data_IF_302249582738
#
_entry.id   IF_302249582738
#
_cell.length_a   1.000
_cell.length_b   1.000
_cell.length_c   1.000
_cell.angle_alpha   90.00
_cell.angle_beta   90.00
_cell.angle_gamma   90.00
#
_symmetry.space_group_name_H-M   'P 1'
#
loop_
_entity.id
_entity.type
_entity.pdbx_description
1 polymer ?
#
# COMPACT_ATOMS: atom_id res chain seq x y z
N UNK A 1 15.67 -21.22 -21.38
CA UNK A 1 14.88 -20.17 -21.36
C UNK A 1 14.23 -19.96 -19.59
N UNK A 2 14.52 -19.07 -19.28
CA UNK A 2 14.35 -18.30 -17.45
C UNK A 2 13.13 -18.93 -16.92
N UNK A 3 12.93 -19.20 -15.70
CA UNK A 3 11.60 -20.18 -15.58
C UNK A 3 10.63 -19.40 -15.10
N UNK A 4 10.18 -17.96 -15.65
CA UNK A 4 9.43 -17.03 -15.34
C UNK A 4 9.64 -16.09 -17.28
N UNK A 5 8.65 -15.39 -17.29
CA UNK A 5 8.33 -14.20 -18.00
C UNK A 5 7.57 -13.09 -17.73
N UNK A 6 7.99 -11.89 -18.43
CA UNK A 6 7.23 -10.91 -18.25
C UNK A 6 6.24 -10.82 -19.75
N UNK A 7 4.85 -11.13 -19.70
CA UNK A 7 4.47 -10.44 -21.14
C UNK A 7 3.76 -8.76 -21.37
N UNK A 8 4.01 -8.37 -22.81
CA UNK A 8 4.11 -6.97 -23.05
C UNK A 8 2.79 -6.78 -23.27
N UNK A 9 2.11 -7.40 -22.91
CA UNK A 9 0.08 -7.06 -23.25
C UNK A 9 -0.42 -7.75 -21.51
N UNK A 10 -1.67 -8.12 -21.79
CA UNK A 10 -2.38 -7.98 -20.53
C UNK A 10 -3.54 -9.05 -20.99
N UNK A 11 -2.87 -9.95 -21.79
CA UNK A 11 -4.11 -11.20 -22.02
C UNK A 11 -4.03 -12.22 -20.84
N UNK A 12 -2.96 -12.37 -20.04
CA UNK A 12 -2.86 -13.80 -19.38
C UNK A 12 -2.87 -12.93 -17.98
N UNK A 13 -3.51 -12.28 -17.44
CA UNK A 13 -3.78 -11.32 -16.35
C UNK A 13 -4.62 -12.14 -15.61
N UNK A 14 -4.23 -12.31 -14.21
CA UNK A 14 -5.09 -13.16 -12.87
C UNK A 14 -6.34 -12.57 -13.28
N UNK A 15 -7.31 -13.16 -12.23
CA UNK A 15 -8.98 -13.41 -11.85
C UNK A 15 -8.63 -12.69 -10.48
N UNK A 16 -9.45 -11.66 -10.17
CA UNK A 16 -9.64 -11.04 -8.80
C UNK A 16 -10.88 -11.26 -8.67
N UNK A 17 -11.15 -10.67 -7.09
CA UNK A 17 -12.37 -10.87 -6.59
C UNK A 17 -13.23 -9.46 -7.33
N UNK A 18 -14.29 -10.17 -7.59
CA UNK A 18 -15.22 -8.82 -8.57
C UNK A 18 -15.86 -8.05 -6.99
N UNK A 19 -15.80 -7.82 -6.26
CA UNK A 19 -16.28 -6.74 -5.46
C UNK A 19 -15.54 -5.74 -5.21
N UNK A 20 -13.78 -5.71 -5.50
CA UNK A 20 -12.71 -4.77 -6.17
C UNK A 20 -13.13 -4.00 -6.96
N UNK A 21 -13.56 -2.93 -6.32
CA UNK A 21 -13.82 -1.53 -6.84
C UNK A 21 -12.18 -1.28 -7.79
N UNK A 22 -12.21 -1.16 -8.83
CA UNK A 22 -11.07 -0.49 -9.78
C UNK A 22 -11.13 0.80 -10.75
N UNK A 23 -9.15 1.26 -10.27
CA UNK A 23 -9.01 2.53 -10.47
C UNK A 23 -8.73 2.20 -11.69
N UNK A 24 -7.64 1.40 -12.35
CA UNK A 24 -7.29 0.91 -13.81
C UNK A 24 -7.88 -0.51 -14.11
N UNK A 25 -7.72 -0.94 -15.21
CA UNK A 25 -7.82 -2.14 -15.81
C UNK A 25 -6.71 -2.69 -16.32
N UNK A 26 -5.97 -1.77 -16.70
CA UNK A 26 -4.75 -1.81 -17.49
C UNK A 26 -3.34 -0.90 -17.88
N UNK A 27 -1.92 -0.59 -16.41
CA UNK A 27 -2.24 -2.16 -15.63
C UNK A 27 -3.20 -2.26 -14.46
N UNK A 28 -3.24 -3.11 -13.90
CA UNK A 28 -4.44 -3.66 -13.07
C UNK A 28 -4.21 -3.00 -11.66
N UNK A 29 -4.63 -2.11 -11.54
CA UNK A 29 -4.69 -1.48 -10.37
C UNK A 29 -6.33 -1.11 -9.52
N UNK A 30 -6.17 -1.61 -8.09
CA UNK A 30 -7.60 -2.16 -7.81
C UNK A 30 -7.51 -2.16 -5.64
N UNK A 31 -8.38 -1.17 -5.61
CA UNK A 31 -8.95 -1.73 -4.15
C UNK A 31 -10.19 -2.14 -3.86
N UNK A 32 -9.92 -2.65 -2.66
CA UNK A 32 -10.90 -3.62 -1.91
C UNK A 32 -12.04 -2.68 -1.13
N UNK A 33 -13.59 -2.88 -1.14
CA UNK A 33 -14.44 -1.79 -0.50
C UNK A 33 -13.96 -1.35 1.05
N UNK A 34 -14.62 -0.10 1.29
CA UNK A 34 -13.95 0.96 2.39
C UNK A 34 -14.42 0.05 3.99
N UNK A 35 -15.65 -0.49 3.98
CA UNK A 35 -16.35 -1.08 5.03
C UNK A 35 -15.69 -2.22 5.80
N UNK A 36 -15.05 -3.47 5.03
CA UNK A 36 -14.82 -4.58 5.01
C UNK A 36 -13.06 -4.40 4.69
N UNK A 37 -12.74 -3.45 4.93
CA UNK A 37 -11.16 -2.91 4.85
C UNK A 37 -10.49 -3.00 6.71
N UNK A 38 -11.50 -2.91 7.75
CA UNK A 38 -10.83 -3.02 9.14
C UNK A 38 -12.32 -4.14 9.38
N UNK A 39 -12.67 -5.18 8.87
CA UNK A 39 -13.62 -6.40 9.32
C UNK A 39 -12.22 -7.42 9.77
N UNK A 40 -11.24 -7.48 9.88
CA UNK A 40 -9.93 -8.47 10.30
C UNK A 40 -8.79 -7.50 10.39
N UNK A 41 -8.02 -8.07 11.04
CA UNK A 41 -6.50 -7.13 11.69
C UNK A 41 -5.68 -7.63 10.48
N UNK A 42 -5.68 -8.86 10.35
CA UNK A 42 -4.90 -9.61 8.61
C UNK A 42 -6.17 -9.45 7.87
N UNK A 43 -5.85 -9.23 6.51
CA UNK A 43 -6.50 -8.91 5.75
C UNK A 43 -6.50 -10.03 4.41
N UNK A 44 -7.65 -10.27 4.08
CA UNK A 44 -7.87 -11.51 3.57
C UNK A 44 -7.12 -10.99 2.03
N UNK A 45 -6.33 -12.42 1.53
CA UNK A 45 -5.32 -11.99 0.29
C UNK A 45 -6.23 -11.65 -1.46
N UNK A 46 -7.40 -12.01 -1.55
CA UNK A 46 -8.37 -11.23 -2.46
C UNK A 46 -8.42 -10.12 -2.60
N UNK A 47 -8.66 -9.66 -0.82
CA UNK A 47 -8.81 -7.99 -0.90
C UNK A 47 -7.77 -7.35 -0.10
N UNK A 48 -6.58 -7.65 -0.45
CA UNK A 48 -5.49 -7.09 -0.28
C UNK A 48 -5.23 -6.13 -1.92
N UNK A 49 -4.79 -4.82 -1.65
CA UNK A 49 -5.07 -3.83 -2.48
C UNK A 49 -4.06 -4.30 -3.58
N UNK A 50 -4.18 -3.85 -5.16
CA UNK A 50 -3.48 -4.61 -6.11
C UNK A 50 -2.67 -3.08 -6.72
N UNK A 51 -1.45 -3.24 -6.91
CA UNK A 51 -0.67 -1.78 -7.41
C UNK A 51 -0.19 -2.14 -8.30
N UNK A 52 -0.01 -2.20 -9.68
CA UNK A 52 0.62 -2.56 -11.05
C UNK A 52 1.28 -1.63 -12.28
N UNK A 53 2.45 -1.56 -12.61
CA UNK A 53 2.96 -0.36 -13.37
C UNK A 53 2.73 -1.19 -14.68
N UNK A 54 2.90 -2.49 -14.81
CA UNK A 54 2.91 -3.57 -16.09
C UNK A 54 1.82 -4.22 -15.62
N UNK A 55 1.80 -5.35 -17.03
CA UNK A 55 1.07 -6.94 -17.12
C UNK A 55 2.07 -7.61 -15.64
N UNK A 56 0.95 -8.44 -15.47
CA UNK A 56 1.44 -9.63 -14.57
C UNK A 56 2.46 -10.71 -14.85
N UNK A 57 3.96 -11.22 -14.55
CA UNK A 57 4.44 -12.15 -14.71
C UNK A 57 3.90 -13.03 -15.00
N UNK A 58 4.51 -14.35 -15.76
CA UNK A 58 4.03 -15.12 -15.88
C UNK A 58 5.05 -16.40 -15.52
N UNK A 59 4.73 -17.57 -14.32
CA UNK A 59 5.79 -18.05 -14.02
C UNK A 59 5.60 -19.49 -15.09
N UNK A 60 6.64 -20.13 -15.96
CA UNK A 60 6.25 -20.68 -17.07
C UNK A 60 7.13 -22.45 -16.41
N UNK A 61 7.73 -22.32 -15.39
CA UNK A 61 8.87 -23.08 -14.47
C UNK A 61 9.62 -22.55 -13.48
N UNK A 62 8.93 -23.10 -12.21
CA UNK A 62 9.17 -22.79 -10.71
C UNK A 62 10.65 -23.35 -10.96
N UNK A 63 11.37 -24.57 -11.22
CA UNK A 63 12.74 -25.28 -10.96
C UNK A 63 13.80 -24.33 -11.49
N UNK A 64 13.01 -23.90 -12.92
CA UNK A 64 14.23 -23.01 -13.57
C UNK A 64 14.09 -21.32 -13.09
N UNK A 65 13.33 -21.09 -12.17
CA UNK A 65 13.45 -19.54 -11.69
C UNK A 65 14.51 -19.85 -10.69
N UNK A 66 15.31 -18.38 -10.87
CA UNK A 66 16.24 -17.66 -9.89
C UNK A 66 16.20 -16.69 -9.97
N UNK A 67 16.96 -16.16 -8.88
CA UNK A 67 17.03 -14.47 -8.53
C UNK A 67 18.86 -14.13 -8.58
N UNK A 68 19.24 -13.47 -8.76
CA UNK A 68 20.72 -13.04 -9.34
C UNK A 68 20.98 -12.11 -8.22
N UNK A 69 21.93 -12.31 -7.67
CA UNK A 69 22.25 -11.68 -6.52
C UNK A 69 23.79 -10.94 -6.85
N UNK A 70 24.06 -9.93 -7.42
CA UNK A 70 25.48 -9.48 -8.28
C UNK A 70 25.74 -7.84 -7.46
N UNK A 71 26.79 -7.15 -8.23
CA UNK A 71 26.92 -5.84 -8.31
C UNK A 71 28.77 -5.60 -7.18
N UNK A 72 28.02 -4.65 -6.67
CA UNK A 72 29.73 -4.55 -5.61
C UNK A 72 29.95 -5.55 -4.39
N UNK A 73 29.95 -6.78 -4.75
CA UNK A 73 30.25 -8.13 -3.85
C UNK A 73 31.45 -9.07 -4.40
N UNK A 74 31.84 -9.95 -3.66
CA UNK A 74 32.65 -10.56 -4.10
C UNK A 74 32.31 -12.03 -4.66
N UNK A 75 31.38 -12.83 -4.22
CA UNK A 75 30.63 -13.47 -4.70
C UNK A 75 29.55 -13.35 -5.53
N UNK A 76 29.50 -13.14 -6.80
CA UNK A 76 27.82 -13.11 -7.17
C UNK A 76 27.05 -14.57 -7.43
N UNK A 77 25.86 -14.87 -6.64
CA UNK A 77 25.31 -16.00 -6.90
C UNK A 77 24.21 -15.99 -7.38
N UNK A 78 23.47 -16.84 -8.41
CA UNK A 78 22.36 -17.07 -8.66
C UNK A 78 21.89 -17.81 -7.42
N UNK A 79 20.69 -17.44 -7.17
CA UNK A 79 19.97 -17.91 -6.27
C UNK A 79 18.00 -18.64 -6.82
N UNK A 80 18.22 -20.07 -6.63
CA UNK A 80 17.03 -20.77 -6.87
C UNK A 80 15.83 -20.71 -6.21
N UNK A 81 14.83 -20.72 -6.62
CA UNK A 81 13.75 -21.20 -4.84
C UNK A 81 14.21 -22.26 -4.33
N UNK A 82 14.78 -23.54 -4.33
CA UNK A 82 15.02 -24.20 -3.44
C UNK A 82 16.23 -23.74 -2.37
N UNK A 83 16.93 -22.60 -2.84
CA UNK A 83 17.99 -22.10 -2.01
C UNK A 83 17.34 -21.28 -1.31
N UNK A 84 16.32 -20.50 -1.51
CA UNK A 84 15.70 -19.85 -1.07
C UNK A 84 14.95 -20.19 0.20
N UNK A 85 14.51 -21.18 -0.05
CA UNK A 85 13.52 -21.97 0.86
C UNK A 85 14.22 -22.97 1.79
N UNK A 86 15.35 -23.06 1.93
CA UNK A 86 16.29 -23.78 2.36
C UNK A 86 17.23 -22.73 4.01
N UNK A 87 16.81 -21.49 3.13
CA UNK A 87 16.89 -20.44 4.65
C UNK A 87 16.16 -20.17 5.53
N UNK A 88 16.52 -20.29 6.82
CA UNK A 88 15.46 -19.58 7.82
C UNK A 88 14.28 -19.00 7.53
N UNK A 89 13.22 -19.15 7.93
CA UNK A 89 11.62 -19.16 7.52
C UNK A 89 11.08 -17.91 8.57
N UNK A 90 11.10 -16.69 8.25
CA UNK A 90 10.67 -15.38 9.17
C UNK A 90 8.98 -15.18 8.83
N UNK A 91 8.36 -14.85 9.98
CA UNK A 91 6.73 -14.73 9.39
C UNK A 91 6.78 -13.20 10.24
N UNK A 92 6.81 -12.08 9.12
CA UNK A 92 6.71 -10.83 9.84
C UNK A 92 5.72 -10.16 9.07
N UNK A 93 4.33 -10.31 9.93
CA UNK A 93 2.85 -8.96 10.10
C UNK A 93 3.69 -7.57 9.65
N UNK A 94 3.44 -6.90 8.54
CA UNK A 94 3.61 -5.55 8.06
C UNK A 94 2.84 -4.90 6.84
N UNK A 95 1.98 -3.80 7.26
CA UNK A 95 1.51 -3.59 6.47
C UNK A 95 2.12 -2.78 5.37
N UNK A 96 1.76 -3.39 4.12
CA UNK A 96 2.10 -2.27 2.62
C UNK A 96 1.02 -1.00 2.90
N UNK A 97 1.66 0.08 3.25
CA UNK A 97 1.07 1.35 2.16
C UNK A 97 1.96 2.05 0.85
N UNK A 98 0.14 2.08 -0.05
CA UNK A 98 1.23 3.14 -0.94
C UNK A 98 1.17 4.50 -1.17
N UNK A 99 2.22 5.08 -1.38
CA UNK A 99 2.60 6.73 -0.96
C UNK A 99 1.32 7.29 -1.84
N UNK A 100 0.33 6.56 -2.57
CA UNK A 100 -0.65 7.46 -3.52
C UNK A 100 -1.86 7.23 -2.50
N UNK A 101 -1.85 6.74 -1.24
CA UNK A 101 -3.16 6.64 -0.63
C UNK A 101 -3.65 7.78 -0.70
N UNK A 102 -4.76 7.99 -0.33
CA UNK A 102 -5.80 9.28 -0.21
C UNK A 102 -5.85 10.45 -1.20
N UNK A 103 -4.96 10.15 -2.42
CA UNK A 103 -4.86 10.95 -3.57
C UNK A 103 -6.05 11.79 -4.30
N UNK A 104 -6.91 10.91 -4.04
CA UNK A 104 -8.03 11.32 -4.68
C UNK A 104 -9.00 12.98 -3.59
N UNK A 105 -8.57 13.01 -2.65
CA UNK A 105 -8.65 13.83 -2.07
C UNK A 105 -8.35 14.84 -2.07
N UNK A 106 -6.95 15.01 -2.49
CA UNK A 106 -5.72 15.96 -2.84
C UNK A 106 -6.28 16.61 -3.65
N UNK A 107 -6.93 15.54 -4.75
CA UNK A 107 -7.03 15.89 -6.40
C UNK A 107 -8.01 17.27 -6.33
N UNK A 108 -9.03 17.22 -5.43
CA UNK A 108 -10.67 17.43 -5.26
C UNK A 108 -9.79 19.64 -4.75
N UNK A 109 -8.56 19.50 -3.75
CA UNK A 109 -8.10 20.86 -3.69
C UNK A 109 -7.87 21.43 -4.94
N UNK A 110 -6.93 20.73 -5.37
CA UNK A 110 -6.34 20.91 -7.22
C UNK A 110 -6.18 20.04 -7.54
N UNK A 111 -6.36 19.75 -8.98
CA UNK A 111 -5.90 18.24 -9.78
C UNK A 111 -4.26 17.98 -9.98
N UNK A 112 -3.97 16.50 -9.24
CA UNK A 112 -2.57 15.96 -9.63
C UNK A 112 -3.22 14.68 -10.55
N UNK A 113 -1.76 14.42 -10.64
CA UNK A 113 -1.56 13.78 -12.03
C UNK A 113 -1.58 12.11 -11.42
N UNK A 114 -1.91 10.96 -11.63
CA UNK A 114 -1.77 9.60 -10.98
C UNK A 114 -3.47 8.89 -10.99
N UNK A 115 -3.22 7.42 -10.72
CA UNK A 115 -3.90 7.00 -10.51
C UNK A 115 -4.95 7.29 -9.11
N UNK A 116 -6.02 7.55 -9.64
CA UNK A 116 -6.87 8.21 -8.35
C UNK A 116 -6.81 6.80 -7.10
N UNK A 117 -6.56 7.41 -5.51
CA UNK A 117 -7.32 6.61 -4.63
C UNK A 117 -7.39 7.36 -3.46
N UNK A 118 -9.01 6.41 -3.11
CA UNK A 118 -9.73 6.88 -1.64
C UNK A 118 -8.75 6.73 -0.70
N UNK A 119 -9.68 6.67 0.82
CA UNK A 119 -8.88 5.83 2.03
C UNK A 119 -8.60 4.33 1.89
N UNK A 120 -9.34 3.92 1.28
CA UNK A 120 -8.86 2.06 0.77
C UNK A 120 -8.78 2.56 -0.71
N UNK A 121 -8.21 3.74 -1.09
CA UNK A 121 -7.59 3.74 -3.20
C UNK A 121 -8.56 3.79 -4.12
N UNK A 122 -9.92 4.01 -4.24
CA UNK A 122 -10.62 4.47 -5.52
C UNK A 122 -11.17 5.83 -5.91
N UNK A 123 -10.72 6.66 -6.85
CA UNK A 123 -12.07 7.63 -7.31
C UNK A 123 -13.48 7.21 -7.61
N UNK A 124 -14.16 8.13 -8.02
CA UNK A 124 -14.91 8.13 -8.85
C UNK A 124 -14.91 9.16 -9.79
N UNK A 125 -14.42 9.72 -10.79
CA UNK A 125 -14.53 10.92 -11.26
C UNK A 125 -16.12 11.20 -12.20
N UNK A 126 -17.08 12.05 -11.80
CA UNK A 126 -17.81 12.17 -12.44
C UNK A 126 -18.30 12.97 -13.86
N UNK A 127 -16.93 13.59 -14.06
CA UNK A 127 -16.76 14.33 -15.17
C UNK A 127 -15.59 13.78 -16.20
N UNK A 128 -16.00 12.75 -16.80
CA UNK A 128 -14.69 12.11 -18.27
C UNK A 128 -13.69 13.24 -18.30
N UNK A 129 -12.77 12.89 -18.64
CA UNK A 129 -11.95 13.39 -19.60
C UNK A 129 -11.99 12.66 -21.04
N UNK A 130 -13.14 13.11 -21.69
CA UNK A 130 -12.99 12.25 -22.96
C UNK A 130 -12.08 12.76 -24.08
N UNK A 131 -11.14 11.71 -24.22
CA UNK A 131 -10.69 11.74 -25.39
C UNK A 131 -11.50 10.94 -26.34
N UNK A 132 -12.27 10.85 -27.16
CA UNK A 132 -13.13 10.19 -28.09
C UNK A 132 -14.59 10.29 -27.46
N UNK A 133 -15.47 11.05 -28.19
CA UNK A 133 -16.74 11.20 -28.05
C UNK A 133 -16.40 10.65 -30.08
N UNK A 134 -16.87 9.07 -30.11
CA UNK A 134 -17.99 8.70 -31.77
C UNK A 134 -17.79 7.49 -31.59
N UNK A 135 -19.23 7.09 -31.59
CA UNK A 135 -19.35 5.64 -32.09
C UNK A 135 -19.82 4.92 -30.53
N UNK A 136 -21.04 4.94 -30.30
CA UNK A 136 -22.05 4.31 -29.09
C UNK A 136 -23.44 4.74 -29.09
N UNK A 137 -23.86 4.79 -30.31
CA UNK A 137 -25.49 4.78 -30.36
C UNK A 137 -25.56 2.96 -31.14
N UNK A 138 -26.90 2.39 -30.71
CA UNK A 138 -27.31 0.89 -31.15
C UNK A 138 -27.01 -0.05 -30.38
N UNK A 139 -27.31 -0.47 -29.72
CA UNK A 139 -28.95 -1.49 -30.09
C UNK A 139 -29.05 -2.13 -28.33
N UNK A 140 -29.97 -1.39 -27.67
CA UNK A 140 -31.07 -2.60 -27.06
C UNK A 140 -31.68 -3.46 -27.59
N UNK A 141 -31.63 -4.23 -27.04
CA UNK A 141 -33.05 -5.25 -26.60
C UNK A 141 -32.98 -6.70 -25.67
N UNK A 142 -33.80 -7.05 -24.61
CA UNK A 142 -34.35 -8.33 -24.18
C UNK A 142 -33.51 -9.18 -23.29
N UNK A 143 -33.76 -8.85 -22.05
CA UNK A 143 -34.47 -10.52 -21.48
C UNK A 143 -35.66 -10.10 -20.44
N UNK A 144 -35.88 -11.12 -20.11
CA UNK A 144 -37.54 -10.70 -19.22
C UNK A 144 -37.17 -10.94 -17.65
N UNK A 145 -37.63 -10.61 -16.55
CA UNK A 145 -38.22 -10.54 -15.14
C UNK A 145 -38.34 -12.34 -14.77
N UNK A 146 -37.14 -12.18 -13.19
CA UNK A 146 -37.34 -13.00 -12.27
C UNK A 146 -37.16 -12.65 -11.35
N UNK A 147 -37.92 -12.87 -9.99
CA UNK A 147 -37.79 -12.47 -8.68
C UNK A 147 -36.70 -12.60 -7.97
N UNK A 148 -36.33 -11.55 -6.83
CA UNK A 148 -35.32 -11.32 -5.87
C UNK A 148 -35.39 -12.69 -4.89
N UNK A 149 -34.21 -13.72 -4.98
CA UNK A 149 -34.04 -14.68 -3.91
C UNK A 149 -33.08 -13.73 -2.90
N UNK A 150 -33.89 -13.40 -1.90
CA UNK A 150 -32.58 -12.71 -0.72
C UNK A 150 -31.63 -13.62 0.13
N UNK A 151 -30.38 -13.49 -0.59
CA UNK A 151 -29.04 -14.23 0.12
C UNK A 151 -28.83 -13.33 1.32
N UNK A 152 -28.19 -13.87 2.61
CA UNK A 152 -27.63 -13.44 3.58
C UNK A 152 -26.34 -12.45 3.32
N UNK A 153 -26.48 -11.67 3.60
CA UNK A 153 -25.30 -10.32 3.74
C UNK A 153 -23.51 -11.20 3.92
N UNK A 154 -23.34 -11.32 2.91
CA UNK A 154 -21.34 -11.61 2.80
C UNK A 154 -20.65 -10.43 2.47
N UNK A 155 -19.99 -9.88 3.61
CA UNK A 155 -19.76 -8.67 3.58
C UNK A 155 -18.09 -8.86 2.08
N UNK A 156 -17.65 -7.87 1.35
CA UNK A 156 -16.51 -7.73 0.63
C UNK A 156 -15.04 -6.68 1.28
N UNK A 157 -14.39 -7.87 1.58
CA UNK A 157 -13.39 -6.57 1.92
C UNK A 157 -12.40 -5.82 1.01
N UNK A 158 -11.85 -4.86 2.13
CA UNK A 158 -10.94 -3.46 1.74
C UNK A 158 -9.25 -3.12 1.55
N UNK A 159 -9.17 -2.07 1.35
CA UNK A 159 -7.11 -1.53 1.20
C UNK A 159 -6.55 -1.22 2.46
N UNK A 160 -5.31 -1.28 2.40
CA UNK A 160 -4.28 -1.40 3.34
C UNK A 160 -4.69 -2.10 3.82
N UNK A 161 -3.48 -2.65 3.85
CA UNK A 161 -3.88 -4.52 4.20
C UNK A 161 -2.85 -5.43 5.24
N UNK A 162 -2.71 -5.54 6.13
CA UNK A 162 -1.35 -6.30 7.16
C UNK A 162 -1.82 -7.08 6.43
N UNK A 163 -0.88 -8.14 6.15
CA UNK A 163 -0.58 -9.32 5.99
C UNK A 163 0.79 -9.72 6.92
N UNK A 164 0.52 -11.08 7.21
CA UNK A 164 1.57 -12.17 7.17
C UNK A 164 2.24 -12.43 6.28
N UNK A 165 3.81 -12.27 6.12
CA UNK A 165 4.71 -12.25 4.72
C UNK A 165 6.01 -13.30 5.58
N UNK A 166 5.43 -14.50 5.07
CA UNK A 166 6.47 -16.13 5.22
C UNK A 166 7.70 -15.82 4.24
N UNK A 167 8.91 -15.82 4.27
CA UNK A 167 10.06 -15.63 3.61
C UNK A 167 11.73 -15.70 4.26
N UNK A 168 12.71 -15.65 3.52
CA UNK A 168 13.85 -15.32 4.35
C UNK A 168 13.94 -14.04 4.23
N UNK A 169 14.72 -13.54 5.40
CA UNK A 169 15.45 -12.57 5.75
C UNK A 169 16.81 -11.78 4.61
N UNK A 170 16.53 -11.03 4.43
CA UNK A 170 17.38 -10.24 3.19
C UNK A 170 19.36 -10.10 3.58
N UNK A 171 18.62 -9.95 5.10
CA UNK A 171 20.08 -10.02 5.77
C UNK A 171 21.14 -11.49 5.80
N UNK A 172 20.28 -12.22 5.71
CA UNK A 172 20.36 -13.89 5.83
C UNK A 172 21.13 -14.33 3.95
N UNK A 173 20.45 -13.74 3.46
CA UNK A 173 20.71 -13.60 1.93
C UNK A 173 22.14 -12.98 1.16
N UNK A 174 21.91 -11.96 2.11
CA UNK A 174 23.50 -10.84 1.75
C UNK A 174 24.22 -11.62 2.60
N UNK A 175 24.23 -12.44 3.80
CA UNK A 175 25.45 -13.03 4.67
C UNK A 175 26.29 -14.03 3.33
N UNK A 176 25.40 -14.70 2.82
CA UNK A 176 25.36 -16.00 1.72
C UNK A 176 26.26 -15.79 0.56
N UNK A 177 26.58 -14.13 0.66
CA UNK A 177 27.45 -13.49 -0.68
C UNK A 177 28.31 -12.70 0.18
N UNK A 178 28.58 -13.11 1.49
CA UNK A 178 29.90 -12.84 1.95
C UNK A 178 29.64 -11.24 2.32
N UNK A 179 28.38 -10.64 2.72
CA UNK A 179 27.95 -9.06 3.00
C UNK A 179 27.41 -9.76 4.84
N UNK A 180 27.98 -9.47 5.89
CA UNK A 180 27.89 -9.65 7.06
C UNK A 180 27.06 -8.40 7.35
N UNK A 181 26.09 -9.33 8.19
CA UNK A 181 24.93 -8.10 9.27
C UNK A 181 25.55 -7.11 10.06
N UNK A 182 24.44 -6.02 9.48
CA UNK A 182 25.00 -4.78 9.90
C UNK A 182 26.06 -3.94 9.55
N UNK A 183 26.42 -4.26 7.91
CA UNK A 183 27.00 -3.42 7.35
C UNK A 183 26.48 -2.09 6.39
N UNK A 184 26.97 -1.18 6.86
CA UNK A 184 26.44 -0.31 6.19
C UNK A 184 27.07 0.33 4.76
N UNK A 185 28.57 -0.22 4.65
CA UNK A 185 29.17 -0.15 3.33
C UNK A 185 29.96 -1.54 3.02
N UNK A 186 30.01 -2.29 1.75
CA UNK A 186 31.28 -3.71 1.31
C UNK A 186 32.39 -2.56 1.31
N UNK A 187 33.15 -3.50 1.34
CA UNK A 187 35.02 -3.09 0.83
C UNK A 187 35.02 -2.65 -0.51
N UNK A 188 34.07 -2.93 -1.29
CA UNK A 188 33.96 -2.54 -2.80
C UNK A 188 33.28 -1.42 -2.93
N UNK A 189 32.98 -0.78 -1.74
CA UNK A 189 31.88 0.38 -1.93
C UNK A 189 30.23 0.60 -2.43
N UNK A 190 29.80 -0.70 -1.97
CA UNK A 190 28.70 -1.08 -1.86
C UNK A 190 27.71 -0.23 -1.48
N UNK A 191 26.72 0.78 -1.65
CA UNK A 191 26.19 1.51 -0.21
C UNK A 191 24.29 1.24 -0.47
N UNK A 192 24.25 0.31 -1.19
CA UNK A 192 22.29 0.53 -1.67
C UNK A 192 22.55 -0.60 -2.24
N UNK A 193 20.97 -1.62 -1.72
CA UNK A 193 20.46 -3.07 -2.21
C UNK A 193 19.65 -2.05 -3.32
N UNK A 194 19.55 -2.56 -5.02
CA UNK A 194 18.59 -2.45 -5.25
C UNK A 194 17.93 -3.60 -6.22
N UNK A 195 16.61 -3.50 -6.15
CA UNK A 195 15.99 -4.70 -6.14
C UNK A 195 15.34 -4.32 -8.10
N UNK A 196 15.11 -5.32 -8.76
CA UNK A 196 14.98 -5.78 -9.79
C UNK A 196 13.87 -6.84 -10.27
N UNK A 197 12.99 -6.00 -10.60
CA UNK A 197 11.23 -6.88 -11.25
C UNK A 197 12.12 -7.45 -12.18
N UNK A 198 11.19 -8.64 -12.97
CA UNK A 198 11.18 -8.96 -14.49
C UNK A 198 10.26 -7.99 -15.03
N UNK A 199 9.46 -7.70 -14.76
CA UNK A 199 8.42 -6.85 -15.17
C UNK A 199 8.60 -6.05 -16.39
N UNK A 200 7.47 -5.11 -16.93
CA UNK A 200 7.61 -4.35 -18.08
C UNK A 200 7.16 -3.66 -18.16
N UNK A 201 7.69 -1.91 -17.69
CA UNK A 201 6.66 -0.88 -17.16
C UNK A 201 7.05 0.09 -18.34
N UNK A 202 6.03 0.67 -18.76
CA UNK A 202 6.06 2.01 -19.51
C UNK A 202 6.88 2.75 -19.50
N UNK A 203 6.66 3.37 -18.00
CA UNK A 203 7.97 4.53 -17.57
C UNK A 203 9.19 4.23 -17.65
N UNK A 204 9.55 3.06 -17.85
CA UNK A 204 10.67 2.15 -18.22
C UNK A 204 10.91 1.70 -19.71
N UNK A 205 10.18 2.48 -20.51
CA UNK A 205 10.40 2.31 -22.09
C UNK A 205 10.32 0.44 -22.27
N UNK A 206 9.84 -0.22 -21.39
CA UNK A 206 9.50 -1.66 -21.53
C UNK A 206 10.50 -2.41 -21.03
N UNK A 207 11.35 -1.57 -20.00
CA UNK A 207 12.05 -2.28 -18.86
C UNK A 207 11.24 -2.20 -18.02
N UNK A 208 12.14 -2.91 -17.12
CA UNK A 208 11.57 -3.36 -15.57
C UNK A 208 11.08 -2.22 -14.38
N UNK A 209 10.54 -2.44 -13.27
CA UNK A 209 10.38 -1.68 -12.07
C UNK A 209 11.70 -2.02 -11.38
N UNK A 210 11.83 -0.88 -10.80
CA UNK A 210 13.23 -0.91 -9.34
C UNK A 210 13.02 -0.25 -8.82
N UNK A 211 13.43 -0.17 -7.55
CA UNK A 211 13.67 0.22 -6.22
C UNK A 211 15.09 -0.44 -5.89
N UNK A 212 15.44 0.98 -4.64
CA UNK A 212 16.62 0.36 -3.74
C UNK A 212 15.97 0.47 -2.32
N UNK A 213 16.94 -0.18 -1.42
CA UNK A 213 17.01 0.77 0.34
C UNK A 213 18.48 0.74 0.66
N UNK A 214 18.80 1.55 1.80
CA UNK A 214 20.15 1.77 1.98
C UNK A 214 21.01 -0.14 2.70
N UNK A 215 22.53 -0.04 1.86
CA UNK A 215 22.85 -1.11 2.51
C UNK A 215 22.83 -1.63 4.26
N UNK A 216 22.70 -0.64 4.53
CA UNK A 216 22.33 -0.63 6.19
C UNK A 216 20.99 -1.10 6.67
N UNK A 217 20.09 -0.75 5.97
CA UNK A 217 18.39 -1.25 6.40
C UNK A 217 18.76 -2.68 5.95
N UNK A 218 19.26 -3.05 4.52
CA UNK A 218 18.73 -4.38 4.00
C UNK A 218 19.75 -5.28 4.58
N UNK A 219 20.98 -5.37 5.37
CA UNK A 219 21.39 -5.76 6.43
C UNK A 219 21.35 -5.86 7.95
N UNK A 220 20.55 -4.99 8.39
CA UNK A 220 20.31 -5.04 9.58
C UNK A 220 18.99 -6.72 9.95
N UNK A 221 19.20 -7.48 10.90
CA UNK A 221 18.20 -7.71 11.11
C UNK A 221 16.82 -7.99 11.54
N UNK A 222 17.07 -6.50 12.61
CA UNK A 222 15.86 -5.80 12.88
C UNK A 222 15.00 -4.73 12.18
N UNK A 223 15.18 -4.83 10.86
CA UNK A 223 14.49 -3.89 10.16
C UNK A 223 13.78 -5.13 9.40
N UNK A 224 13.48 -6.37 9.51
CA UNK A 224 12.88 -7.33 8.87
C UNK A 224 12.55 -7.45 7.64
N UNK A 225 13.58 -6.96 6.71
CA UNK A 225 13.37 -7.03 5.22
C UNK A 225 13.35 -8.12 4.65
N UNK A 226 12.30 -8.83 4.25
CA UNK A 226 12.30 -10.12 3.85
C UNK A 226 12.41 -10.40 1.89
N UNK A 227 13.16 -11.70 1.70
CA UNK A 227 12.92 -12.25 0.33
C UNK A 227 11.20 -12.98 0.52
N UNK A 228 10.22 -12.33 0.43
CA UNK A 228 8.89 -13.26 0.87
C UNK A 228 8.83 -13.91 -0.04
N UNK A 229 7.56 -15.34 -0.06
CA UNK A 229 7.50 -16.11 -1.14
C UNK A 229 6.03 -16.66 -0.38
N UNK A 230 5.77 -16.87 0.54
CA UNK A 230 4.48 -16.52 1.25
C UNK A 230 3.46 -15.22 1.94
N UNK A 231 2.52 -15.33 2.08
CA UNK A 231 1.69 -14.55 2.10
C UNK A 231 0.27 -14.87 3.19
N UNK A 232 0.21 -14.34 4.28
CA UNK A 232 -0.95 -15.02 5.47
C UNK A 232 -1.29 -16.77 5.27
N UNK A 233 0.14 -16.95 5.37
CA UNK A 233 0.23 -18.67 5.27
C UNK A 233 -0.17 -19.42 4.17
N UNK A 234 -0.44 -19.07 2.66
CA UNK A 234 -0.65 -19.51 1.74
C UNK A 234 0.54 -19.05 0.34
N UNK A 235 0.82 -19.44 -0.50
CA UNK A 235 1.81 -19.38 -1.10
C UNK A 235 1.59 -18.14 -1.88
N UNK A 236 2.64 -17.31 -2.47
CA UNK A 236 2.17 -15.73 -2.77
C UNK A 236 1.45 -15.92 -4.08
N UNK A 237 0.31 -14.91 -4.68
CA UNK A 237 -0.27 -15.20 -5.62
C UNK A 237 0.46 -14.51 -6.94
N UNK A 238 -0.15 -14.55 -7.99
CA UNK A 238 0.43 -13.99 -9.22
C UNK A 238 0.36 -12.12 -8.96
N UNK A 239 -0.73 -11.48 -8.20
CA UNK A 239 -0.68 -9.94 -8.07
C UNK A 239 -0.20 -9.21 -7.15
N UNK A 240 0.57 -9.95 -6.13
CA UNK A 240 1.48 -9.97 -4.88
C UNK A 240 2.87 -10.28 -5.07
N UNK A 241 3.08 -11.20 -6.46
CA UNK A 241 4.89 -10.93 -6.78
C UNK A 241 5.33 -12.30 -7.07
N UNK A 242 4.41 -13.53 -6.89
CA UNK A 242 4.40 -14.65 -7.36
C UNK A 242 6.10 -15.17 -8.33
N UNK A 243 7.02 -15.90 -7.57
CA UNK A 243 6.94 -16.70 -6.68
C UNK A 243 8.12 -16.16 -5.66
N UNK A 244 8.38 -14.56 -5.70
CA UNK A 244 9.05 -13.84 -4.52
C UNK A 244 9.02 -12.53 -4.92
N UNK A 245 9.12 -11.83 -3.96
CA UNK A 245 9.06 -10.43 -3.42
C UNK A 245 10.25 -10.09 -2.57
N UNK A 246 10.14 -8.48 -2.58
CA UNK A 246 10.58 -7.89 -1.56
C UNK A 246 9.77 -7.47 -0.36
N UNK A 247 9.98 -7.41 0.48
CA UNK A 247 8.73 -7.00 1.48
C UNK A 247 9.61 -5.76 2.13
N UNK A 248 9.61 -4.52 2.59
CA UNK A 248 10.33 -3.94 3.22
C UNK A 248 9.59 -2.99 4.16
N UNK A 249 9.23 -3.59 5.55
CA UNK A 249 8.05 -3.20 6.58
C UNK A 249 8.59 -1.61 7.04
N UNK A 250 8.11 -1.13 7.75
CA UNK A 250 7.80 0.62 7.64
C UNK A 250 8.35 1.30 6.48
N UNK A 251 8.37 1.16 5.49
CA UNK A 251 8.73 1.54 4.15
C UNK A 251 7.37 1.72 3.11
N UNK A 252 7.29 3.26 2.51
CA UNK A 252 6.20 2.74 1.01
C UNK A 252 6.40 1.57 0.40
N UNK A 253 5.09 1.28 0.29
CA UNK A 253 5.32 0.19 -0.37
C UNK A 253 5.38 -0.07 -2.22
N UNK A 254 5.89 0.95 -2.35
CA UNK A 254 6.95 1.10 -3.92
C UNK A 254 8.24 0.49 -3.52
N UNK A 255 8.72 0.50 -2.62
CA UNK A 255 9.90 -0.04 -2.49
C UNK A 255 10.35 -1.84 -2.20
N UNK A 256 8.96 -2.26 -1.91
CA UNK A 256 8.82 -3.89 -1.78
C UNK A 256 8.53 -4.48 -3.31
N UNK A 257 10.02 -4.53 -3.86
CA UNK A 257 9.45 -5.23 -5.03
C UNK A 257 9.01 -6.34 -5.72
N UNK A 258 8.24 -6.81 -6.24
CA UNK A 258 7.14 -8.10 -6.85
C UNK A 258 7.95 -8.69 -8.14
N UNK A 259 7.70 -9.91 -8.38
CA UNK A 259 8.32 -10.41 -8.96
C UNK A 259 10.22 -10.31 -9.94
N UNK A 260 11.02 -10.58 -8.46
CA UNK A 260 12.16 -10.12 -8.54
C UNK A 260 13.16 -11.08 -9.61
N UNK A 261 14.02 -10.29 -10.33
CA UNK A 261 15.17 -11.04 -11.22
C UNK A 261 16.29 -10.96 -10.23
N UNK A 262 16.48 -9.60 -10.28
CA UNK A 262 17.71 -9.29 -9.22
C UNK A 262 17.92 -8.55 -8.28
N UNK A 263 19.11 -8.74 -7.42
CA UNK A 263 19.59 -8.08 -6.10
C UNK A 263 20.85 -7.44 -6.71
N UNK A 264 21.49 -6.36 -6.87
CA UNK A 264 22.03 -5.25 -7.28
C UNK A 264 23.13 -4.69 -5.75
N UNK A 265 23.69 -4.82 -5.35
CA UNK A 265 24.66 -3.97 -4.65
C UNK A 265 25.20 -2.64 -5.13
N UNK A 266 24.84 -2.01 -5.07
CA UNK A 266 25.93 -0.75 -5.97
C UNK A 266 26.06 0.68 -5.13
N UNK A 267 27.02 1.46 -5.18
CA UNK A 267 27.35 2.51 -4.39
C UNK A 267 26.42 3.39 -4.34
N UNK A 268 25.49 3.83 -5.27
CA UNK A 268 24.37 4.96 -5.40
C UNK A 268 22.93 4.21 -4.82
N UNK A 269 22.09 4.92 -5.44
CA UNK A 269 20.48 4.73 -4.78
C UNK A 269 20.46 4.11 -6.44
N UNK A 270 19.05 3.06 -6.95
CA UNK A 270 18.75 2.99 -7.64
C UNK A 270 18.63 4.12 -8.53
N UNK A 271 19.04 4.26 -9.86
CA UNK A 271 18.98 4.87 -10.80
C UNK A 271 17.57 5.25 -11.96
N UNK A 272 16.66 4.01 -11.06
CA UNK A 272 15.51 4.06 -12.06
C UNK A 272 14.15 5.26 -12.24
N UNK A 273 13.67 5.11 -12.80
CA UNK A 273 12.37 5.98 -13.04
C UNK A 273 11.64 6.30 -11.64
N UNK A 274 11.31 5.13 -10.88
CA UNK A 274 10.63 4.87 -9.93
C UNK A 274 11.13 5.78 -8.71
N UNK A 275 12.37 5.68 -8.73
CA UNK A 275 13.09 5.81 -7.89
C UNK A 275 13.24 7.86 -7.76
N UNK A 276 14.09 8.00 -9.01
CA UNK A 276 14.57 9.45 -9.52
C UNK A 276 13.27 10.28 -9.73
N UNK A 277 12.62 9.92 -10.66
CA UNK A 277 11.54 10.44 -11.09
C UNK A 277 10.19 10.43 -10.64
N UNK A 278 9.82 9.42 -9.58
CA UNK A 278 8.67 9.70 -8.90
C UNK A 278 9.03 9.67 -7.54
N UNK A 279 7.62 8.90 -6.61
CA UNK A 279 7.38 9.22 -5.52
C UNK A 279 8.68 9.99 -4.43
N UNK A 280 8.15 11.31 -4.63
CA UNK A 280 8.93 11.94 -4.13
C UNK A 280 8.19 13.51 -3.33
N UNK A 281 8.73 13.71 -1.74
CA UNK A 281 6.93 14.87 -1.82
C UNK A 281 7.66 16.13 -2.04
N UNK A 282 7.16 16.94 -3.06
CA UNK A 282 7.37 18.64 -3.33
C UNK A 282 6.35 19.32 -2.38
N UNK A 283 6.96 20.38 -1.94
CA UNK A 283 6.25 21.40 -1.44
C UNK A 283 5.15 22.28 -2.49
N UNK A 284 3.86 22.51 -1.65
CA UNK A 284 2.80 22.67 -2.91
C UNK A 284 3.13 24.01 -4.13
N UNK A 285 4.12 25.03 -4.23
CA UNK A 285 4.85 25.29 -4.51
C UNK A 285 5.09 25.27 -6.29
N UNK A 286 5.32 23.90 -6.08
CA UNK A 286 6.12 23.07 -6.78
C UNK A 286 4.90 22.45 -8.04
N UNK A 287 5.05 23.02 -9.44
CA UNK A 287 4.29 22.28 -10.69
C UNK A 287 4.78 22.17 -11.79
N UNK A 288 4.24 21.21 -12.58
CA UNK A 288 4.91 20.64 -13.63
C UNK A 288 5.64 21.26 -14.31
N UNK A 289 6.25 23.01 -14.15
CA UNK A 289 6.55 23.61 -15.17
C UNK A 289 7.98 23.84 -14.64
N UNK A 290 7.95 23.68 -13.15
CA UNK A 290 8.94 24.35 -12.90
C UNK A 290 9.57 22.78 -11.63
N UNK A 291 9.24 21.95 -11.88
CA UNK A 291 9.69 20.63 -11.08
C UNK A 291 10.98 20.49 -11.29
N UNK A 292 12.03 20.31 -10.08
CA UNK A 292 13.22 19.77 -10.23
C UNK A 292 13.28 18.49 -9.30
N UNK A 293 13.40 17.55 -10.16
CA UNK A 293 14.10 16.02 -8.98
C UNK A 293 14.98 15.76 -8.48
N UNK A 294 15.49 16.55 -8.31
CA UNK A 294 17.04 16.11 -7.98
C UNK A 294 17.39 16.97 -6.61
N UNK A 295 16.21 17.83 -6.38
CA UNK A 295 15.94 18.69 -4.77
C UNK A 295 15.16 17.96 -3.92
N UNK A 296 14.70 16.92 -4.42
CA UNK A 296 13.97 15.82 -3.10
C UNK A 296 14.58 14.63 -2.88
N UNK A 297 14.71 14.36 -2.20
CA UNK A 297 15.13 12.35 -1.78
C UNK A 297 13.72 11.70 -2.03
N UNK A 298 14.42 10.09 -2.56
CA UNK A 298 13.23 8.95 -2.85
C UNK A 298 12.46 9.07 -1.38
N UNK A 299 11.29 8.95 -1.01
CA UNK A 299 10.12 8.65 -0.32
C UNK A 299 10.52 7.09 0.36
N UNK A 300 11.27 7.18 1.47
CA UNK A 300 11.29 5.81 2.16
C UNK A 300 10.08 5.38 3.23
N UNK A 301 10.49 6.08 4.17
CA UNK A 301 9.66 6.02 5.67
C UNK A 301 8.25 6.95 5.35
N UNK A 302 6.97 6.57 6.24
CA UNK A 302 5.90 7.45 5.94
C UNK A 302 5.48 7.99 6.71
N UNK A 303 4.41 9.44 7.30
CA UNK A 303 4.52 10.09 8.02
C UNK A 303 3.17 9.33 8.79
N UNK A 304 3.11 9.16 10.22
CA UNK A 304 1.41 9.21 10.53
C UNK A 304 0.27 9.13 9.62
N UNK A 305 -0.45 8.44 9.24
CA UNK A 305 -1.95 8.23 8.94
C UNK A 305 -3.06 7.77 9.94
N UNK A 306 -4.40 7.94 9.60
CA UNK A 306 -5.60 7.33 9.62
C UNK A 306 -6.54 7.53 8.72
N UNK A 307 -7.84 6.94 8.89
CA UNK A 307 -8.83 6.93 8.10
C UNK A 307 -9.94 6.54 8.51
N UNK A 308 -10.90 7.03 9.10
CA UNK A 308 -12.68 6.24 9.03
C UNK A 308 -12.91 5.56 8.08
N UNK A 309 -13.09 4.27 8.45
CA UNK A 309 -13.68 2.97 7.67
C UNK A 309 -14.95 2.64 7.68
N UNK A 310 -15.65 2.74 8.61
CA UNK A 310 -17.03 2.13 9.11
C UNK A 310 -18.13 3.11 8.15
N UNK A 311 -18.08 4.33 7.89
CA UNK A 311 -18.49 4.90 7.25
C UNK A 311 -18.17 5.71 5.69
N UNK A 312 -18.85 6.14 5.00
CA UNK A 312 -18.96 6.85 3.94
C UNK A 312 -18.21 8.58 3.77
N UNK A 313 -17.81 8.86 2.70
CA UNK A 313 -17.82 10.82 2.62
C UNK A 313 -19.05 11.21 3.56
N UNK A 314 -20.07 11.07 2.89
CA UNK A 314 -21.12 11.25 3.18
C UNK A 314 -21.98 10.23 3.33
N UNK A 315 -22.70 9.94 4.87
CA UNK A 315 -23.87 9.03 5.05
C UNK A 315 -25.52 9.74 5.90
N UNK A 316 -26.07 9.13 5.09
CA UNK A 316 -27.65 9.39 5.91
C UNK A 316 -27.91 8.40 6.69
N UNK A 317 -28.20 9.69 7.95
CA UNK A 317 -28.11 8.83 9.98
C UNK A 317 -29.22 9.45 9.98
N UNK A 318 -30.21 8.28 11.34
CA UNK A 318 -31.17 8.73 12.23
C UNK A 318 -30.65 9.11 13.27
N UNK A 319 -31.13 9.61 14.31
CA UNK A 319 -30.99 10.22 15.36
C UNK A 319 -30.06 9.09 16.22
N UNK A 320 -28.98 8.87 17.10
CA UNK A 320 -28.64 8.12 17.97
C UNK A 320 -27.07 7.92 18.10
N UNK A 321 -26.88 7.17 18.35
CA UNK A 321 -25.12 6.22 18.86
C UNK A 321 -24.79 5.59 17.41
N UNK A 322 -23.57 5.83 16.75
CA UNK A 322 -22.75 5.15 15.34
C UNK A 322 -21.35 5.41 15.94
N UNK A 323 -21.17 3.49 15.60
CA UNK A 323 -19.84 2.99 15.70
C UNK A 323 -18.89 3.63 14.58
N UNK A 324 -17.85 3.97 15.26
CA UNK A 324 -16.94 4.83 13.99
C UNK A 324 -15.50 3.67 14.20
N UNK A 325 -15.02 2.63 13.10
CA UNK A 325 -13.99 2.03 13.14
C UNK A 325 -13.52 2.87 11.82
N UNK A 326 -11.75 2.89 11.89
CA UNK A 326 -10.83 2.87 10.94
C UNK A 326 -9.59 2.04 11.42
N UNK A 327 -8.55 2.68 10.76
CA UNK A 327 -6.78 2.16 10.80
C UNK A 327 -6.41 3.57 11.49
N UNK A 328 -5.59 3.49 12.00
CA UNK A 328 -4.03 4.20 12.45
C UNK A 328 -2.67 3.59 11.59
N UNK A 329 -1.93 4.35 11.30
CA UNK A 329 -0.30 3.29 11.17
C UNK A 329 0.78 4.52 10.64
N UNK A 330 1.99 4.35 11.09
CA UNK A 330 2.94 5.22 10.92
C UNK A 330 4.18 4.32 10.47
N UNK A 331 5.10 4.73 9.67
CA UNK A 331 6.13 4.22 8.69
C UNK A 331 7.60 4.15 10.10
N UNK A 332 8.67 3.63 9.80
CA UNK A 332 9.53 3.39 10.42
C UNK A 332 9.40 2.36 11.61
N UNK A 333 8.84 1.85 12.12
CA UNK A 333 8.40 0.85 13.11
C UNK A 333 7.55 1.66 13.79
N UNK A 334 7.19 2.75 14.21
CA UNK A 334 6.56 3.61 14.95
C UNK A 334 4.86 3.25 15.51
N UNK A 335 4.69 2.66 16.31
CA UNK A 335 3.31 2.28 17.22
C UNK A 335 2.80 3.39 16.90
N UNK A 336 0.97 3.45 17.14
CA UNK A 336 0.07 4.65 17.45
C UNK A 336 0.07 4.57 18.46
N UNK A 337 0.50 5.70 19.18
CA UNK A 337 0.43 6.42 20.51
C UNK A 337 -1.02 6.90 21.08
N UNK A 338 -1.54 7.47 20.04
CA UNK A 338 -3.12 7.90 20.13
C UNK A 338 -4.20 8.18 18.68
N UNK A 339 -5.41 7.70 19.05
CA UNK A 339 -6.10 7.97 18.32
C UNK A 339 -7.69 9.10 18.59
N UNK A 340 -7.53 10.06 17.73
CA UNK A 340 -8.27 11.24 18.57
C UNK A 340 -9.68 11.69 17.61
N UNK A 341 -10.83 11.10 17.88
CA UNK A 341 -11.92 11.37 17.27
C UNK A 341 -12.55 12.83 17.28
N UNK A 342 -13.83 13.50 16.79
CA UNK A 342 -14.65 14.53 16.58
C UNK A 342 -15.56 14.27 16.03
N UNK A 343 -16.59 14.84 16.68
CA UNK A 343 -18.05 14.62 16.01
C UNK A 343 -18.34 16.59 15.94
N UNK A 344 -17.66 17.25 16.06
CA UNK A 344 -17.83 19.01 16.28
C UNK A 344 -17.17 19.64 14.94
N UNK A 345 -16.43 18.76 13.91
CA UNK A 345 -15.59 19.09 13.15
C UNK A 345 -14.01 19.56 13.19
N UNK A 346 -13.44 18.65 14.58
CA UNK A 346 -12.26 18.91 14.80
C UNK A 346 -12.31 20.15 15.91
N UNK A 347 -12.97 20.11 17.07
CA UNK A 347 -13.06 21.33 18.22
C UNK A 347 -12.93 20.80 19.25
N UNK A 348 -13.51 19.40 19.53
CA UNK A 348 -13.16 18.68 20.42
C UNK A 348 -13.09 17.14 20.25
N UNK A 349 -12.17 16.80 21.39
CA UNK A 349 -11.81 15.04 21.29
C UNK A 349 -12.47 14.29 22.03
N UNK A 350 -12.29 13.32 21.61
CA UNK A 350 -12.94 11.63 22.51
C UNK A 350 -11.97 11.33 21.91
N UNK A 351 -10.85 10.01 23.27
CA UNK A 351 -10.15 9.09 22.67
C UNK A 351 -10.63 7.83 21.78
N UNK A 352 -10.20 7.23 20.99
CA UNK A 352 -10.67 6.09 20.56
C UNK A 352 -10.15 4.68 21.29
N UNK A 353 -10.67 3.44 21.14
CA UNK A 353 -10.22 2.63 21.40
C UNK A 353 -8.94 1.72 20.37
N UNK A 354 -7.89 1.70 20.58
CA UNK A 354 -6.67 0.67 19.53
C UNK A 354 -6.69 -0.78 20.15
N UNK A 355 -6.24 -1.47 18.89
CA UNK A 355 -6.13 -2.86 18.75
C UNK A 355 -5.59 -3.44 17.25
N UNK A 356 -4.64 -4.24 17.65
CA UNK A 356 -4.42 -5.20 16.54
C UNK A 356 -4.90 -6.75 16.67
N UNK A 357 -4.40 -7.63 17.07
CA UNK A 357 -4.38 -8.82 17.90
C UNK A 357 -5.85 -9.25 18.46
N UNK A 358 -6.48 -9.62 17.81
CA UNK A 358 -8.34 -9.82 18.90
C UNK A 358 -7.23 -10.81 20.26
N UNK A 359 -8.24 -10.09 21.50
CA UNK A 359 -7.96 -11.16 22.51
C UNK A 359 -6.62 -9.88 23.49
N UNK A 360 -5.94 -9.78 22.74
CA UNK A 360 -4.48 -8.70 22.90
C UNK A 360 -4.50 -7.51 23.01
N UNK A 361 -4.31 -6.75 24.72
CA UNK A 361 -4.02 -5.29 25.36
C UNK A 361 -2.96 -4.94 23.77
N UNK A 362 -3.59 -3.81 23.02
CA UNK A 362 -2.43 -2.86 21.81
C UNK A 362 -1.69 -2.41 22.95
N UNK A 363 -0.53 -2.24 23.33
CA UNK A 363 0.17 -1.11 23.89
C UNK A 363 1.67 -1.23 22.64
N UNK A 364 2.08 0.65 22.68
CA UNK A 364 2.64 0.80 21.17
C UNK A 364 4.11 0.56 21.55
N UNK A 365 4.82 0.51 20.71
CA UNK A 365 6.47 -0.44 20.50
C UNK A 365 6.39 -1.30 22.01
N UNK A 366 5.80 -2.02 22.19
CA UNK A 366 5.88 -3.33 23.31
C UNK A 366 6.08 -4.06 22.69
N UNK A 367 7.05 -5.64 23.06
CA UNK A 367 7.43 -6.57 22.52
C UNK A 367 6.14 -7.29 21.90
N UNK A 368 5.04 -7.49 22.30
CA UNK A 368 3.93 -7.94 22.02
C UNK A 368 2.76 -7.33 20.86
N UNK A 369 3.69 -6.25 20.89
CA UNK A 369 2.71 -5.20 19.18
C UNK A 369 3.60 -5.83 18.01
N UNK A 370 2.65 -5.53 17.06
CA UNK A 370 3.43 -6.02 16.08
C UNK A 370 3.31 -4.27 14.91
N UNK A 371 4.99 -3.83 15.51
CA UNK A 371 5.59 -2.65 15.18
C UNK A 371 5.29 -1.61 13.59
N UNK A 372 5.30 -3.30 12.57
CA UNK A 372 5.43 -2.70 11.04
C UNK A 372 4.00 -2.83 10.68
N UNK A 373 2.90 -3.16 11.88
CA UNK A 373 0.91 -3.03 11.29
C UNK A 373 0.32 -1.72 12.17
N UNK A 374 -0.33 -1.56 10.96
CA UNK A 374 -1.46 -0.54 11.92
C UNK A 374 -1.81 -0.90 12.62
N UNK A 375 -2.24 0.02 13.20
CA UNK A 375 -3.53 -0.40 14.43
C UNK A 375 -5.59 -0.07 14.23
N UNK A 376 -6.16 -0.98 14.20
CA UNK A 376 -7.48 -0.71 14.13
C UNK A 376 -7.89 0.10 15.33
N UNK A 377 -8.94 1.05 15.28
CA UNK A 377 -9.55 2.01 16.01
C UNK A 377 -11.28 2.01 15.79
N UNK A 378 -11.57 1.82 17.28
CA UNK A 378 -12.99 2.30 17.22
C UNK A 378 -13.71 3.19 18.64
N UNK A 379 -14.53 3.72 18.29
CA UNK A 379 -15.55 4.83 19.36
C UNK A 379 -16.75 4.61 18.63
N UNK A 380 -17.47 5.17 19.94
CA UNK A 380 -18.75 5.35 19.98
C UNK A 380 -19.23 7.04 20.08
N UNK A 381 -19.94 7.13 19.19
CA UNK A 381 -20.29 8.85 19.55
C UNK A 381 -22.22 9.02 19.19
N UNK A 382 -22.62 9.69 19.95
CA UNK A 382 -23.93 9.91 20.13
C UNK A 382 -24.15 11.04 18.95
N UNK A 383 -24.79 11.03 17.40
CA UNK A 383 -25.26 11.70 16.49
C UNK A 383 -26.56 12.47 16.75
N UNK A 384 -26.73 13.83 16.93
CA UNK A 384 -28.04 13.79 17.20
C UNK A 384 -28.85 15.38 16.01
N UNK A 385 -27.53 15.78 15.43
CA UNK A 385 -27.73 16.88 14.14
C UNK A 385 -26.77 16.75 13.19
N UNK A 386 -26.93 17.42 11.77
CA UNK A 386 -26.03 17.33 10.86
C UNK A 386 -24.60 17.59 11.72
N UNK A 387 -23.84 16.52 11.11
CA UNK A 387 -21.92 16.77 11.73
C UNK A 387 -21.01 15.51 11.05
N UNK A 388 -20.05 17.04 11.20
CA UNK A 388 -18.47 16.54 10.56
C UNK A 388 -18.29 15.48 11.93
N UNK A 389 -17.29 14.16 11.40
CA UNK A 389 -17.14 13.69 11.98
C UNK A 389 -15.12 13.34 11.66
N UNK A 390 -14.55 13.87 12.30
CA UNK A 390 -12.98 13.88 11.95
C UNK A 390 -12.25 12.83 12.98
N UNK A 391 -11.32 11.98 11.95
CA UNK A 391 -10.06 11.17 12.69
C UNK A 391 -8.84 11.55 12.69
N UNK A 392 -8.15 12.03 13.34
CA UNK A 392 -6.64 11.93 13.39
C UNK A 392 -5.70 10.76 14.60
N UNK A 393 -4.60 10.54 13.79
CA UNK A 393 -3.23 9.62 14.82
C UNK A 393 -2.75 10.56 15.43
N UNK A 394 -1.61 9.80 16.30
CA UNK A 394 -0.51 10.38 16.93
C UNK A 394 0.31 9.33 17.09
N UNK A 395 1.80 9.13 16.72
CA UNK A 395 2.64 8.10 16.60
C UNK A 395 3.27 7.80 17.93
N UNK A 396 4.28 7.02 18.25
CA UNK A 396 5.28 6.68 19.62
C UNK A 396 5.93 8.19 19.90
N UNK A 397 6.44 8.51 18.50
CA UNK A 397 7.11 9.78 18.75
C UNK A 397 6.77 11.00 18.29
N UNK A 398 5.23 11.13 18.83
CA UNK A 398 4.33 12.19 19.04
C UNK A 398 4.31 12.66 17.59
N UNK A 399 4.36 12.55 16.36
CA UNK A 399 4.40 12.99 15.21
C UNK A 399 2.81 13.17 14.80
N UNK A 400 2.24 14.14 14.37
CA UNK A 400 0.74 14.48 14.27
C UNK A 400 0.31 14.67 13.14
N UNK A 401 -1.24 14.29 12.51
CA UNK A 401 -1.20 14.54 10.84
C UNK A 401 -1.88 15.89 10.89
N UNK A 402 -1.81 16.61 9.69
CA UNK A 402 -1.72 18.16 9.42
C UNK A 402 -3.20 17.89 9.59
N UNK A 403 -3.61 19.27 9.72
CA UNK A 403 -5.31 19.94 9.63
C UNK A 403 -5.78 19.76 8.09
N UNK A 404 -5.33 20.01 7.17
CA UNK A 404 -5.91 20.67 5.86
C UNK A 404 -4.61 20.08 4.82
N UNK A 405 -5.31 19.66 3.69
CA UNK A 405 -4.73 18.82 2.70
C UNK A 405 -3.66 20.11 1.84
N UNK A 406 -3.84 21.26 1.67
CA UNK A 406 -3.58 22.53 0.82
C UNK A 406 -2.39 22.57 1.32
N UNK A 407 -1.97 22.45 2.95
CA UNK A 407 -0.67 22.78 3.64
C UNK A 407 0.34 21.53 3.30
N UNK A 408 0.22 20.49 2.51
CA UNK A 408 0.82 19.46 2.29
C UNK A 408 0.33 18.61 0.57
N UNK A 409 -0.33 19.64 -0.09
CA UNK A 409 -0.55 19.39 -1.37
C UNK A 409 0.91 19.29 -1.93
N UNK A 410 0.95 18.41 -3.05
CA UNK A 410 2.06 18.22 -3.84
C UNK A 410 1.77 17.59 -5.57
N UNK A 411 2.87 17.98 -6.17
CA UNK A 411 1.75 17.53 -8.08
C UNK A 411 1.49 16.09 -8.09
N UNK A 412 2.10 15.21 -7.29
CA UNK A 412 1.89 13.30 -7.45
C UNK A 412 1.27 13.17 -6.48
N UNK A 413 0.33 14.01 -6.42
CA UNK A 413 -0.73 13.68 -4.92
C UNK A 413 -0.37 12.54 -4.34
N UNK A 414 0.89 12.68 -3.25
CA UNK A 414 1.00 11.44 -2.65
C UNK A 414 1.40 11.56 -0.95
N UNK A 415 1.09 11.01 0.13
CA UNK A 415 1.01 11.45 1.08
C UNK A 415 0.17 12.15 1.59
N UNK A 416 -1.22 11.84 0.76
CA UNK A 416 -2.03 12.42 1.98
C UNK A 416 -2.72 12.02 3.03
N UNK A 417 -2.10 12.43 4.10
CA UNK A 417 -1.85 12.31 5.81
C UNK A 417 -3.12 13.28 6.45
N UNK A 418 -3.88 14.20 5.65
CA UNK A 418 -4.67 15.25 6.29
C UNK A 418 -5.85 14.31 7.34
N UNK A 419 -6.19 14.72 8.14
CA UNK A 419 -7.17 14.89 8.81
C UNK A 419 -8.14 13.89 8.37
N UNK A 420 -8.80 12.98 8.60
CA UNK A 420 -9.57 12.36 7.67
C UNK A 420 -11.58 13.02 8.26
N UNK A 421 -12.29 13.27 7.26
CA UNK A 421 -13.38 13.88 7.69
C UNK A 421 -14.38 12.94 7.01
N UNK A 422 -15.44 12.77 7.78
CA UNK A 422 -16.69 12.63 7.00
C UNK A 422 -17.97 13.24 7.47
N UNK A 423 -19.42 12.94 6.73
CA UNK A 423 -20.28 13.81 6.80
C UNK A 423 -21.51 13.07 7.24
N UNK A 424 -21.95 13.57 8.33
CA UNK A 424 -23.32 12.70 8.49
C UNK A 424 -24.68 13.80 8.43
N UNK A 425 -25.73 13.21 7.84
CA UNK A 425 -26.82 13.83 7.40
C UNK A 425 -27.78 13.48 8.25
N UNK A 426 -28.50 13.99 9.29
CA UNK A 426 -29.39 13.13 10.45
C UNK A 426 -31.09 13.75 9.41
N UNK A 427 -31.60 12.21 9.44
CA UNK A 427 -33.08 12.64 8.97
C UNK A 427 -33.75 12.76 10.39
N UNK A 428 -34.69 14.38 10.12
CA UNK A 428 -35.64 14.04 10.72
C UNK A 428 -36.91 14.00 10.28
N UNK A 429 -37.65 13.01 10.93
CA UNK A 429 -38.52 12.37 10.70
C UNK A 429 -39.48 13.58 10.88
N UNK A 430 -40.27 13.64 9.45
CA UNK A 430 -41.30 14.87 9.20
C UNK A 430 -42.73 13.97 9.57
N UNK A 431 -42.91 14.71 10.95
CA UNK A 431 -44.24 14.23 11.84
C UNK A 431 -45.33 14.12 10.91
#
# INVERSE_FOLDING_TARGET
MPGIRAPSNYSEEPSRHPSLKINAKEPFNAEPPRQALVSSYVTPTEFFYKRNHGPIPVVDDIGRYCVSVKGLIEKPKELFMKDILNLPKYNVTATLQCAGNRRTAMSKTRTVRGVGWDISALGNDPFGTNILREELMLLSHNISEEEPVSLPFLSSPGVMVTAIWGGAKLSDVLELVGIPKSTSTTPAGGKHVEFVSIDRCKEEKGGPYKASIPLSQATNPEADVLLAYEMNGETLNRDHGYPLRVVVPGVIGARSVKWLDSINIDSKECQGFFMQKDYKTFPPSVNWDNIDWSTRRPQMDFPVQSAICSLEDMNIGTNGKIAIKGYAVSGGGRGIERVDISVDGGKTWIEASRYQKPGIKYIADEERSDKWAWVLFEAEADIHSNTEIVAKAVDTAANVQPEKVEDIWNLRGILNTSWHRVHVQVRHSSL
#
